data_IF_711612736270
#
_entry.id   IF_711612736270
#
_cell.length_a   1.000
_cell.length_b   1.000
_cell.length_c   1.000
_cell.angle_alpha   90.00
_cell.angle_beta   90.00
_cell.angle_gamma   90.00
#
_symmetry.space_group_name_H-M   'P 1'
#
loop_
_entity.id
_entity.type
_entity.pdbx_description
1 polymer ?
#
# COMPACT_ATOMS: atom_id res chain seq x y z
N UNK A 1 -12.97 -8.39 15.49
CA UNK A 1 -11.55 -8.18 16.53
C UNK A 1 -11.93 -6.82 16.80
N UNK A 2 -12.13 -6.63 18.01
CA UNK A 2 -12.45 -4.94 18.76
C UNK A 2 -11.13 -4.26 18.35
N UNK A 3 -10.20 -4.45 18.14
CA UNK A 3 -8.89 -3.30 17.90
C UNK A 3 -9.05 -2.62 16.35
N UNK A 4 -8.85 -3.59 15.70
CA UNK A 4 -8.88 -2.94 13.81
C UNK A 4 -10.25 -2.16 14.13
N UNK A 5 -11.61 -2.90 14.45
CA UNK A 5 -12.61 -1.52 14.01
C UNK A 5 -12.10 -0.49 15.08
N UNK A 6 -11.78 -0.24 16.01
CA UNK A 6 -11.28 0.94 16.63
C UNK A 6 -10.61 1.86 16.24
N UNK A 7 -9.65 1.18 15.42
CA UNK A 7 -8.20 2.06 14.13
C UNK A 7 -8.91 2.44 13.16
N UNK A 8 -10.21 1.39 12.78
CA UNK A 8 -10.74 1.96 11.45
C UNK A 8 -10.91 3.54 10.97
N UNK A 9 -11.44 4.31 11.88
CA UNK A 9 -11.82 6.08 11.25
C UNK A 9 -10.14 6.70 11.48
N UNK A 10 -9.09 6.25 11.82
CA UNK A 10 -8.09 6.51 11.96
C UNK A 10 -7.42 5.97 10.48
N UNK A 11 -7.08 4.86 9.98
CA UNK A 11 -7.06 4.46 9.07
C UNK A 11 -7.53 4.97 7.26
N UNK A 12 -8.75 4.89 7.68
CA UNK A 12 -9.93 5.82 6.75
C UNK A 12 -9.09 6.69 6.29
N UNK A 13 -8.85 7.82 7.36
CA UNK A 13 -8.91 9.32 7.54
C UNK A 13 -7.03 8.72 6.40
N UNK A 14 -6.48 8.23 7.32
CA UNK A 14 -5.00 8.08 6.99
C UNK A 14 -5.00 7.95 4.81
N UNK A 15 -5.70 6.94 4.77
CA UNK A 15 -6.32 6.84 3.08
C UNK A 15 -6.96 7.53 2.45
N UNK A 16 -7.73 8.43 3.09
CA UNK A 16 -8.26 9.82 2.73
C UNK A 16 -7.75 10.89 2.18
N UNK A 17 -6.37 11.05 2.97
CA UNK A 17 -5.01 12.17 2.67
C UNK A 17 -3.90 11.69 1.88
N UNK A 18 -3.87 10.45 1.25
CA UNK A 18 -3.20 9.62 0.11
C UNK A 18 -3.22 9.77 -1.42
N UNK A 19 -2.86 10.44 -1.87
CA UNK A 19 -3.15 10.23 -3.69
C UNK A 19 -3.75 8.86 -4.36
N UNK A 20 -4.50 9.35 -5.07
CA UNK A 20 -4.96 8.13 -4.99
C UNK A 20 -3.81 6.34 -6.02
N UNK A 21 -3.16 7.27 -6.61
CA UNK A 21 -1.90 6.13 -7.06
C UNK A 21 -0.97 6.08 -5.82
N UNK A 22 -1.06 6.55 -4.89
CA UNK A 22 -0.73 6.21 -3.45
C UNK A 22 -0.94 4.81 -3.15
N UNK A 23 -2.29 4.86 -2.90
CA UNK A 23 -3.57 4.23 -2.01
C UNK A 23 -3.76 2.97 -2.82
N UNK A 24 -3.41 3.13 -4.07
CA UNK A 24 -3.73 1.69 -4.94
C UNK A 24 -2.15 1.02 -4.47
N UNK A 25 -0.79 1.86 -4.93
CA UNK A 25 0.22 1.13 -4.66
C UNK A 25 0.12 0.26 -3.33
N UNK A 26 -0.31 1.11 -2.40
CA UNK A 26 -0.25 0.06 -1.00
C UNK A 26 -1.48 -0.56 -0.73
N UNK A 27 -2.93 -0.58 -1.19
CA UNK A 27 -3.68 -1.49 -1.19
C UNK A 27 -2.88 -2.85 -2.19
N UNK A 28 -2.37 -2.46 -3.51
CA UNK A 28 -1.33 -3.91 -3.94
C UNK A 28 -0.35 -4.64 -2.71
N UNK A 29 0.30 -3.66 -2.47
CA UNK A 29 0.92 -4.36 -1.59
C UNK A 29 0.57 -5.13 0.08
N UNK A 30 -0.42 -4.51 0.41
CA UNK A 30 -0.98 -5.21 1.52
C UNK A 30 -1.77 -6.51 1.38
N UNK A 31 -2.23 -6.55 -0.57
CA UNK A 31 -2.42 -7.86 -0.86
C UNK A 31 -1.34 -8.97 -1.05
N UNK A 32 -0.52 -7.91 -2.40
CA UNK A 32 0.39 -9.13 -2.68
C UNK A 32 1.93 -8.53 -2.30
N UNK A 33 2.74 -8.43 -1.50
CA UNK A 33 3.95 -8.14 -0.99
C UNK A 33 4.85 -8.81 -2.16
N UNK A 34 5.75 -7.91 -2.72
CA UNK A 34 6.70 -8.46 -3.93
C UNK A 34 7.84 -7.53 -3.71
N UNK A 35 9.52 -8.63 -4.22
CA UNK A 35 10.08 -7.32 -4.51
C UNK A 35 10.26 -6.79 -5.87
N UNK A 36 9.51 -6.60 -6.43
CA UNK A 36 9.83 -5.57 -7.99
C UNK A 36 7.80 -5.52 -8.26
N UNK A 37 7.77 -4.35 -7.35
CA UNK A 37 6.31 -3.54 -7.78
C UNK A 37 6.53 -2.83 -8.93
N UNK A 38 7.18 -2.58 -9.73
CA UNK A 38 7.10 -1.83 -10.86
C UNK A 38 7.54 -3.26 -11.92
N UNK A 39 7.21 -4.16 -11.77
CA UNK A 39 7.28 -5.58 -13.06
C UNK A 39 6.04 -5.17 -13.76
N UNK A 40 6.12 -5.30 -14.71
CA UNK A 40 5.14 -5.25 -15.36
C UNK A 40 3.40 -6.17 -15.74
N UNK A 41 4.14 -7.04 -14.75
CA UNK A 41 2.99 -8.38 -14.33
C UNK A 41 2.67 -7.61 -13.10
N UNK A 42 3.03 -7.59 -12.67
CA UNK A 42 2.36 -6.41 -11.39
C UNK A 42 1.33 -5.92 -11.20
N UNK A 43 2.31 -4.69 -12.04
CA UNK A 43 1.43 -3.28 -12.68
C UNK A 43 0.17 -3.60 -13.16
N UNK A 44 -0.14 -4.31 -14.03
CA UNK A 44 -1.37 -5.14 -14.91
C UNK A 44 -2.10 -6.29 -13.80
N UNK A 45 -1.35 -6.93 -13.03
CA UNK A 45 -2.50 -7.55 -11.82
C UNK A 45 -3.38 -6.70 -10.81
N UNK A 46 -2.33 -5.43 -10.85
CA UNK A 46 -3.40 -4.59 -9.75
C UNK A 46 -3.87 -3.39 -10.34
N UNK A 47 -3.77 -3.11 -11.42
CA UNK A 47 -4.17 -1.29 -12.53
C UNK A 47 -3.47 -0.56 -11.94
N UNK A 48 -1.86 -0.59 -11.85
CA UNK A 48 -0.86 0.50 -10.83
C UNK A 48 -0.79 1.18 -12.91
N UNK A 49 -0.30 2.74 -12.42
CA UNK A 49 -0.04 3.23 -12.95
C UNK A 49 1.22 3.29 -13.55
N UNK A 50 2.10 3.54 -15.00
CA UNK A 50 3.16 2.58 -15.26
C UNK A 50 3.95 3.98 -15.22
N UNK A 51 5.53 3.51 -15.35
CA UNK A 51 6.60 5.05 -15.49
C UNK A 51 6.85 5.29 -14.05
N UNK A 52 7.06 7.07 -14.24
CA UNK A 52 7.71 7.65 -12.85
C UNK A 52 6.60 8.11 -11.69
N UNK A 53 5.25 8.05 -12.54
CA UNK A 53 4.29 7.62 -11.27
C UNK A 53 3.89 6.79 -10.14
N UNK A 54 4.53 5.32 -10.79
CA UNK A 54 4.15 4.41 -9.70
C UNK A 54 5.55 5.06 -8.78
N UNK A 55 6.91 4.96 -9.51
CA UNK A 55 8.53 4.93 -8.85
C UNK A 55 7.93 6.05 -7.66
N UNK A 56 7.69 7.51 -8.25
CA UNK A 56 7.04 8.62 -6.93
C UNK A 56 5.93 8.15 -6.10
N UNK A 57 5.18 7.20 -6.51
CA UNK A 57 4.19 6.56 -5.15
C UNK A 57 5.13 5.82 -4.18
N UNK A 58 5.38 4.98 -4.67
CA UNK A 58 6.83 3.74 -3.91
C UNK A 58 7.90 4.92 -2.58
N UNK A 59 8.20 6.32 -3.29
CA UNK A 59 9.63 6.79 -2.29
C UNK A 59 8.80 7.71 -1.48
N UNK A 60 7.56 8.54 -2.21
CA UNK A 60 6.48 8.86 -1.18
C UNK A 60 6.04 7.87 0.16
N UNK A 61 5.74 6.99 -0.74
CA UNK A 61 5.05 6.03 0.62
C UNK A 61 6.51 5.41 1.81
N UNK A 62 6.92 4.98 1.21
CA UNK A 62 8.89 4.91 1.72
C UNK A 62 8.77 5.82 2.89
N UNK A 63 8.88 6.73 2.29
CA UNK A 63 9.48 8.18 2.87
C UNK A 63 8.28 8.99 4.07
N UNK A 64 7.00 8.77 4.11
CA UNK A 64 5.65 8.12 5.16
C UNK A 64 5.84 7.76 5.85
N UNK A 65 7.13 6.21 5.69
CA UNK A 65 6.72 5.49 7.00
C UNK A 65 5.56 4.30 6.81
N UNK A 66 4.97 4.05 5.31
CA UNK A 66 3.95 3.30 5.07
C UNK A 66 4.46 2.00 4.83
N UNK A 67 5.46 1.64 4.01
CA UNK A 67 5.48 0.86 2.98
C UNK A 67 7.23 0.66 3.62
N UNK A 68 7.77 -0.71 3.60
CA UNK A 68 9.48 -0.72 3.28
C UNK A 68 9.76 -0.86 1.90
N UNK A 69 11.21 -0.75 1.88
CA UNK A 69 11.67 -0.70 0.44
C UNK A 69 11.88 -2.02 -0.14
N UNK A 70 12.70 -2.38 -1.06
CA UNK A 70 13.33 -3.31 -1.84
C UNK A 70 13.87 -4.40 -0.75
N UNK A 71 14.39 -3.87 0.59
CA UNK A 71 15.47 -4.88 1.57
C UNK A 71 14.18 -6.10 1.93
N UNK A 72 13.01 -5.61 2.30
CA UNK A 72 11.96 -5.63 2.91
C UNK A 72 10.82 -6.10 2.03
N UNK A 73 11.29 -6.47 0.98
CA UNK A 73 10.12 -7.15 0.15
C UNK A 73 8.68 -6.09 -0.23
N UNK A 74 8.59 -5.06 -0.46
CA UNK A 74 8.06 -4.19 -0.23
C UNK A 74 7.09 -4.14 0.10
N UNK A 75 6.58 -4.10 1.29
CA UNK A 75 5.07 -4.55 2.20
C UNK A 75 4.67 -3.16 2.82
N UNK A 76 3.39 -3.63 3.44
CA UNK A 76 2.78 -2.09 4.19
C UNK A 76 3.56 -2.48 5.74
N UNK A 77 4.40 -1.33 5.83
CA UNK A 77 4.76 -1.33 7.40
C UNK A 77 4.28 -1.68 8.72
N UNK A 78 3.24 -1.42 8.60
CA UNK A 78 2.00 -1.24 9.84
C UNK A 78 0.99 -2.34 9.74
N UNK A 79 1.56 -3.60 10.79
CA UNK A 79 0.56 -4.51 10.17
C UNK A 79 -0.82 -4.70 10.35
N UNK A 80 -1.35 -3.55 11.64
CA UNK A 80 -2.36 -3.12 11.64
C UNK A 80 -3.12 -3.06 10.35
N UNK A 81 -2.63 -1.92 10.12
CA UNK A 81 -2.61 -1.22 8.23
C UNK A 81 -3.29 -2.07 7.07
N UNK A 82 -1.86 -3.57 7.27
CA UNK A 82 -2.15 -4.01 6.45
C UNK A 82 -3.16 -5.67 6.77
N UNK A 83 -3.48 -5.18 7.60
CA UNK A 83 -4.66 -5.99 8.33
C UNK A 83 -5.89 -5.84 8.01
N UNK A 84 -6.25 -4.23 8.26
CA UNK A 84 -7.60 -3.77 8.27
C UNK A 84 -7.71 -3.37 6.43
N UNK A 85 -6.43 -3.53 5.78
CA UNK A 85 -6.42 -3.26 4.32
C UNK A 85 -7.05 -4.29 3.40
N UNK A 86 -6.45 -5.56 4.00
CA UNK A 86 -7.12 -7.11 3.13
C UNK A 86 -8.29 -7.38 3.63
N UNK A 87 -8.90 -6.92 5.07
CA UNK A 87 -10.39 -6.64 5.56
C UNK A 87 -11.06 -5.81 4.50
N UNK A 88 -10.98 -4.78 4.06
CA UNK A 88 -11.55 -4.06 3.21
C UNK A 88 -11.98 -4.22 1.78
N UNK A 89 -10.97 -5.03 1.29
CA UNK A 89 -10.90 -5.27 -0.37
C UNK A 89 -11.26 -6.80 -0.14
N UNK A 90 -11.84 -7.06 0.11
CA UNK A 90 -12.57 -8.99 0.72
C UNK A 90 -13.25 -8.14 1.34
#
# INVERSE_FOLDING_TARGET
>A
MHLIADLAVTFESLILFLPPTQVRVLESLALDPTDRPQAREYIQKHDLSRGGTIQGALASLIQKGLIYDAAEKYRVALPLLALWLKQRLH
#
